data_IF_695491476678
#
_entry.id   IF_695491476678
#
_cell.length_a   1.000
_cell.length_b   1.000
_cell.length_c   1.000
_cell.angle_alpha   90.00
_cell.angle_beta   90.00
_cell.angle_gamma   90.00
#
_symmetry.space_group_name_H-M   'P 1'
#
loop_
_entity.id
_entity.type
_entity.pdbx_description
1 polymer ?
#
# COMPACT_ATOMS: atom_id res chain seq x y z
N UNK A 1 -23.62 -15.74 1.01
CA UNK A 1 -22.08 -16.99 0.91
C UNK A 1 -21.67 -16.26 2.18
N UNK A 2 -20.86 -15.56 2.21
CA UNK A 2 -19.82 -14.97 3.07
C UNK A 2 -20.17 -15.52 4.78
N UNK A 3 -21.40 -14.74 5.12
CA UNK A 3 -22.08 -15.68 6.13
C UNK A 3 -22.17 -16.94 6.41
N UNK A 4 -22.94 -17.77 5.12
CA UNK A 4 -22.65 -19.10 5.61
C UNK A 4 -21.33 -19.74 5.92
N UNK A 5 -19.88 -19.31 4.78
CA UNK A 5 -19.10 -19.88 5.19
C UNK A 5 -18.28 -19.52 6.60
N UNK A 6 -18.68 -18.17 7.14
CA UNK A 6 -17.94 -17.79 8.10
C UNK A 6 -18.93 -18.83 9.86
N UNK A 7 -19.91 -19.43 9.14
CA UNK A 7 -20.61 -19.83 10.20
C UNK A 7 -20.33 -20.78 9.97
N UNK A 8 -19.61 -21.76 9.24
CA UNK A 8 -19.07 -23.17 8.74
C UNK A 8 -18.03 -22.97 8.77
N UNK A 9 -17.29 -22.08 8.68
CA UNK A 9 -15.93 -22.82 9.02
C UNK A 9 -15.55 -21.40 10.16
N UNK A 10 -15.51 -21.24 11.49
CA UNK A 10 -15.20 -20.27 12.36
C UNK A 10 -13.64 -20.23 13.12
N UNK A 11 -13.12 -20.98 12.74
CA UNK A 11 -11.58 -20.95 12.40
C UNK A 11 -11.06 -20.30 11.17
N UNK A 12 -11.55 -20.23 10.13
CA UNK A 12 -11.15 -19.82 8.27
C UNK A 12 -10.94 -18.44 9.19
N UNK A 13 -9.52 -17.87 8.11
CA UNK A 13 -9.01 -16.35 7.84
C UNK A 13 -9.77 -16.08 6.46
N UNK A 14 -11.02 -15.24 6.45
CA UNK A 14 -11.65 -14.81 5.18
C UNK A 14 -10.80 -13.64 4.77
N UNK A 15 -10.51 -13.13 3.58
CA UNK A 15 -10.00 -11.99 3.12
C UNK A 15 -10.95 -12.17 1.97
N UNK A 16 -11.09 -10.54 1.98
CA UNK A 16 -11.43 -10.15 0.76
C UNK A 16 -11.17 -8.77 0.20
N UNK A 17 -11.53 -8.65 -0.97
CA UNK A 17 -10.71 -7.45 -2.27
C UNK A 17 -11.64 -6.38 -2.46
N UNK A 18 -11.66 -5.26 -1.93
CA UNK A 18 -12.52 -3.99 -2.50
C UNK A 18 -12.06 -3.22 -3.78
N UNK A 19 -12.76 -3.87 -5.17
CA UNK A 19 -12.65 -2.46 -5.93
C UNK A 19 -12.42 -1.69 -5.70
N UNK A 20 -12.64 -0.57 -6.76
CA UNK A 20 -12.82 0.57 -7.30
C UNK A 20 -14.00 1.37 -7.01
N UNK A 21 -14.93 2.40 -7.30
CA UNK A 21 -15.94 2.26 -7.15
C UNK A 21 -16.79 2.40 -8.70
N UNK A 22 -15.95 2.69 -9.67
CA UNK A 22 -17.13 1.86 -10.79
C UNK A 22 -17.00 0.99 -10.92
N UNK A 23 -16.61 -0.17 -9.67
CA UNK A 23 -17.13 -1.27 -9.95
C UNK A 23 -18.06 -1.86 -8.84
N UNK A 24 -18.91 -0.56 -8.29
CA UNK A 24 -19.45 -0.87 -7.61
C UNK A 24 -19.76 -0.61 -6.11
N UNK A 25 -18.39 -0.83 -5.38
CA UNK A 25 -18.30 -0.73 -4.31
C UNK A 25 -18.33 0.48 -3.56
N UNK A 26 -19.02 0.35 -2.35
CA UNK A 26 -19.34 1.80 -1.39
C UNK A 26 -19.60 1.19 0.37
N UNK A 27 -19.07 2.11 1.03
CA UNK A 27 -19.09 1.91 2.57
C UNK A 27 -20.59 1.15 3.03
N UNK A 28 -21.65 1.25 2.42
CA UNK A 28 -23.10 0.90 2.65
C UNK A 28 -22.79 -0.75 2.04
N UNK A 29 -22.35 -1.24 0.94
CA UNK A 29 -22.14 -2.61 0.28
C UNK A 29 -20.88 -2.94 1.06
N UNK A 30 -20.03 -2.63 1.51
CA UNK A 30 -18.85 -3.26 2.40
C UNK A 30 -19.04 -3.52 3.99
N UNK A 31 -19.97 -2.60 4.41
CA UNK A 31 -20.44 -2.56 6.05
C UNK A 31 -20.68 -4.13 5.85
N UNK A 32 -21.84 -4.54 6.01
CA UNK A 32 -22.49 -5.92 6.25
C UNK A 32 -21.44 -7.31 5.96
N UNK A 33 -20.02 -7.08 5.43
CA UNK A 33 -19.29 -7.89 5.25
C UNK A 33 -18.31 -7.90 6.46
N UNK A 34 -17.61 -6.86 7.04
CA UNK A 34 -16.95 -6.84 7.97
C UNK A 34 -17.06 -7.86 9.04
N UNK A 35 -18.26 -7.92 10.01
CA UNK A 35 -18.14 -8.79 10.89
C UNK A 35 -17.49 -10.52 10.60
N UNK A 36 -17.57 -10.62 8.66
CA UNK A 36 -17.20 -11.71 8.75
C UNK A 36 -15.88 -12.00 7.89
N UNK A 37 -15.53 -11.12 7.69
CA UNK A 37 -13.93 -10.60 7.05
C UNK A 37 -12.57 -10.42 7.68
N UNK A 38 -11.60 -11.31 7.86
CA UNK A 38 -10.70 -11.20 9.13
C UNK A 38 -9.55 -9.85 7.88
N UNK A 39 -9.54 -9.77 7.19
CA UNK A 39 -8.76 -9.13 6.28
C UNK A 39 -9.28 -8.54 4.89
N UNK A 40 -9.26 -6.92 5.14
CA UNK A 40 -9.77 -6.05 4.51
C UNK A 40 -8.64 -5.56 2.88
N UNK A 41 -8.84 -6.01 1.94
CA UNK A 41 -7.79 -5.30 1.03
C UNK A 41 -8.37 -4.05 0.22
N UNK A 42 -8.20 -2.76 0.64
CA UNK A 42 -8.91 -1.69 0.17
C UNK A 42 -8.13 -1.36 -1.36
N UNK A 43 -8.68 -0.76 -2.41
CA UNK A 43 -7.96 -0.39 -3.69
C UNK A 43 -8.10 0.76 -3.12
N UNK A 44 -6.88 1.39 -3.82
CA UNK A 44 -6.26 3.05 -3.30
C UNK A 44 -7.35 4.06 -3.51
N UNK A 45 -8.30 3.55 -5.10
CA UNK A 45 -9.22 4.95 -5.24
C UNK A 45 -10.52 4.87 -4.46
N UNK A 46 -10.68 3.87 -3.48
CA UNK A 46 -11.86 3.98 -2.48
C UNK A 46 -11.25 4.44 -1.52
N UNK A 47 -10.20 5.19 -1.05
CA UNK A 47 -9.69 6.35 -0.41
C UNK A 47 -10.08 7.86 -0.82
N UNK A 48 -10.53 8.03 -2.21
CA UNK A 48 -11.50 9.14 -2.24
C UNK A 48 -12.87 9.13 -1.85
N UNK A 49 -13.47 8.71 -1.30
CA UNK A 49 -14.28 8.30 -0.69
C UNK A 49 -14.44 8.71 0.80
N UNK A 50 -15.23 9.77 0.97
CA UNK A 50 -15.17 9.88 2.85
C UNK A 50 -15.39 9.22 3.36
N UNK A 51 -17.03 8.42 3.44
CA UNK A 51 -17.70 7.60 3.63
C UNK A 51 -16.69 5.59 4.06
N UNK A 52 -16.23 5.78 2.89
CA UNK A 52 -15.13 4.32 3.32
C UNK A 52 -14.27 5.10 3.79
N UNK A 53 -13.38 6.37 3.95
CA UNK A 53 -12.31 6.05 5.30
C UNK A 53 -13.26 6.42 6.36
N UNK A 54 -14.25 6.85 6.51
CA UNK A 54 -14.98 6.50 7.49
C UNK A 54 -15.29 4.83 7.83
N UNK A 55 -15.32 4.25 7.17
CA UNK A 55 -15.71 2.65 7.25
C UNK A 55 -14.00 1.75 7.75
N UNK A 56 -13.30 2.43 6.95
CA UNK A 56 -11.63 1.67 6.89
C UNK A 56 -11.11 2.16 8.77
N UNK A 57 -11.93 3.45 9.02
CA UNK A 57 -11.23 4.22 10.62
C UNK A 57 -12.14 3.18 11.57
N UNK A 58 -13.01 2.51 11.45
CA UNK A 58 -13.83 1.81 12.49
C UNK A 58 -12.85 0.42 12.11
N UNK A 59 -12.72 -0.19 11.02
CA UNK A 59 -12.27 -1.39 11.32
C UNK A 59 -11.04 -1.55 12.04
N UNK A 60 -10.41 -0.70 11.83
CA UNK A 60 -8.82 -0.32 12.18
C UNK A 60 -8.88 -0.17 13.76
N UNK A 61 -10.08 0.15 14.38
CA UNK A 61 -10.42 0.23 16.03
C UNK A 61 -10.88 -1.26 16.16
N UNK A 62 -11.08 -2.31 15.25
CA UNK A 62 -11.55 -3.51 15.67
C UNK A 62 -10.89 -4.35 15.72
N UNK A 63 -10.41 -5.45 16.55
CA UNK A 63 -9.20 -6.00 17.46
C UNK A 63 -9.95 -7.52 16.55
N UNK A 64 -8.11 -7.69 15.73
CA UNK A 64 -8.28 -8.39 15.10
C UNK A 64 -8.77 -9.12 13.46
N UNK A 65 -8.74 -7.77 13.25
CA UNK A 65 -9.17 -7.63 11.45
C UNK A 65 -7.46 -6.69 10.89
N UNK A 66 -7.45 -7.08 10.18
CA UNK A 66 -6.56 -6.83 9.21
C UNK A 66 -6.85 -5.78 7.86
N UNK A 67 -5.88 -4.69 7.81
CA UNK A 67 -6.24 -3.71 6.86
C UNK A 67 -5.42 -3.84 5.68
N UNK A 68 -5.19 -3.86 4.34
CA UNK A 68 -4.39 -3.59 3.91
C UNK A 68 -5.20 -2.62 1.94
N UNK A 69 -3.84 -1.79 1.89
CA UNK A 69 -4.05 -1.19 0.52
C UNK A 69 -3.32 -1.62 -0.39
N UNK A 70 -4.48 -2.17 -1.61
CA UNK A 70 -3.57 -2.58 -3.05
C UNK A 70 -3.88 -1.13 -3.73
N UNK A 71 -2.70 -1.25 -4.77
CA UNK A 71 -2.56 -0.45 -6.03
C UNK A 71 -2.72 -1.71 -7.16
N UNK A 72 -3.33 -1.18 -8.34
CA UNK A 72 -2.72 -2.03 -9.30
C UNK A 72 -3.05 -1.43 -10.90
N UNK A 73 -1.87 -1.06 -11.06
CA UNK A 73 -1.16 -0.34 -12.53
C UNK A 73 -1.94 -1.16 -13.49
N UNK A 74 -2.20 -0.29 -14.39
CA UNK A 74 -3.09 -0.86 -15.92
C UNK A 74 -2.05 -0.18 -17.02
N UNK A 75 -1.43 0.53 -16.67
CA UNK A 75 -0.68 1.44 -17.73
C UNK A 75 0.99 1.65 -17.45
N UNK A 76 1.44 1.33 -17.93
CA UNK A 76 3.28 1.31 -18.36
C UNK A 76 3.98 2.75 -18.08
N UNK A 77 3.21 3.51 -18.47
CA UNK A 77 3.24 5.03 -18.60
C UNK A 77 3.60 5.51 -16.75
N UNK A 78 2.74 5.04 -16.14
CA UNK A 78 2.12 5.06 -14.42
C UNK A 78 3.90 5.95 -13.81
N UNK A 79 4.03 7.16 -13.59
CA UNK A 79 5.01 7.49 -13.01
C UNK A 79 5.38 7.00 -11.50
N UNK A 80 7.08 6.52 -11.69
CA UNK A 80 7.30 5.67 -10.84
C UNK A 80 7.25 5.99 -9.19
N UNK A 81 7.73 7.33 -9.12
CA UNK A 81 7.41 7.98 -8.17
C UNK A 81 6.16 8.14 -7.74
N UNK A 82 5.33 8.71 -8.28
CA UNK A 82 4.02 8.60 -7.88
C UNK A 82 2.84 7.52 -7.45
N UNK A 83 3.23 6.29 -8.29
CA UNK A 83 2.59 5.35 -8.20
C UNK A 83 2.84 3.85 -7.51
N UNK A 84 4.57 3.99 -7.49
CA UNK A 84 5.31 2.95 -6.95
C UNK A 84 5.59 3.33 -5.22
N UNK A 85 6.58 4.61 -5.52
CA UNK A 85 7.30 5.15 -4.38
C UNK A 85 6.71 5.52 -3.59
N UNK A 86 5.42 6.31 -3.65
CA UNK A 86 4.38 6.94 -2.90
C UNK A 86 3.91 5.57 -2.25
N UNK A 87 3.15 4.21 -2.70
CA UNK A 87 2.13 3.80 -2.21
C UNK A 87 2.76 2.94 -0.87
N UNK A 88 3.84 2.52 -0.52
CA UNK A 88 3.78 2.71 0.96
C UNK A 88 3.82 4.27 1.95
N UNK A 89 3.83 4.64 1.18
CA UNK A 89 3.19 6.22 2.12
C UNK A 89 1.77 6.36 2.19
N UNK A 90 1.25 6.12 1.74
CA UNK A 90 0.09 5.99 1.56
C UNK A 90 -0.64 4.88 2.66
N UNK A 91 -0.18 3.55 2.49
CA UNK A 91 -0.02 2.47 3.73
C UNK A 91 -0.42 3.32 4.99
N UNK A 92 0.78 3.65 4.70
CA UNK A 92 1.44 3.95 6.58
C UNK A 92 0.55 5.60 6.46
N UNK A 93 0.72 6.57 6.15
CA UNK A 93 -0.63 7.63 6.72
C UNK A 93 -1.91 6.79 6.88
N UNK A 94 -2.41 6.00 6.06
CA UNK A 94 -3.92 6.01 6.41
C UNK A 94 -3.70 4.50 7.35
N UNK A 95 -2.80 3.73 8.07
CA UNK A 95 -2.86 3.35 9.40
C UNK A 95 -2.95 2.15 8.44
N UNK A 96 -2.80 1.34 7.28
CA UNK A 96 -2.85 -0.07 6.93
C UNK A 96 -1.78 -0.84 7.47
N UNK A 97 -2.37 -2.13 8.00
CA UNK A 97 -1.56 -3.30 8.48
C UNK A 97 -0.44 -3.91 7.33
N UNK A 98 -1.18 -3.46 6.04
CA UNK A 98 -0.40 -4.41 4.87
C UNK A 98 -0.84 -3.59 3.72
N UNK A 99 0.57 -3.68 2.42
CA UNK A 99 0.59 -3.42 1.30
C UNK A 99 0.56 -4.27 0.34
N UNK A 100 -0.10 -4.20 -0.83
CA UNK A 100 -0.40 -5.06 -1.88
C UNK A 100 -0.02 -4.68 -3.07
N UNK A 101 -0.09 -5.26 -4.10
CA UNK A 101 0.63 -4.79 -5.64
C UNK A 101 -0.15 -5.52 -6.41
N UNK A 102 -1.25 -5.38 -7.48
CA UNK A 102 -1.36 -6.21 -8.50
C UNK A 102 -0.80 -5.87 -9.58
N UNK A 103 0.61 -6.16 -10.36
CA UNK A 103 0.30 -7.57 -9.75
C UNK A 103 1.85 -7.90 -9.57
N UNK A 104 2.19 -8.97 -9.08
CA UNK A 104 3.66 -8.95 -8.62
C UNK A 104 4.53 -9.40 -9.87
N UNK A 105 4.13 -10.18 -10.57
CA UNK A 105 4.35 -11.34 -12.03
C UNK A 105 2.90 -11.43 -12.63
N UNK A 106 3.16 -10.59 -13.87
CA UNK A 106 2.06 -11.33 -15.06
C UNK A 106 2.09 -12.11 -16.12
N UNK A 107 1.91 -13.41 -15.68
CA UNK A 107 2.12 -14.70 -16.99
C UNK A 107 1.15 -14.46 -17.94
N UNK A 108 1.21 -14.40 -19.51
CA UNK A 108 -0.34 -14.50 -20.36
C UNK A 108 -0.99 -15.95 -20.04
N UNK A 109 -2.05 -15.93 -19.09
CA UNK A 109 -3.15 -16.69 -18.93
C UNK A 109 -3.01 -18.36 -20.18
N UNK A 110 -2.01 -18.83 -19.83
CA UNK A 110 -2.20 -20.28 -20.54
C UNK A 110 -0.85 -20.51 -21.71
N UNK A 111 -0.13 -19.59 -21.40
CA UNK A 111 1.10 -19.87 -22.98
C UNK A 111 2.27 -19.86 -21.75
N UNK A 112 2.52 -21.38 -22.21
CA UNK A 112 4.14 -21.76 -21.65
C UNK A 112 5.36 -20.28 -22.39
N UNK A 113 6.33 -20.30 -22.12
CA UNK A 113 7.39 -19.79 -22.92
C UNK A 113 7.35 -18.44 -23.27
N UNK A 114 5.86 -17.31 -22.94
CA UNK A 114 6.17 -16.10 -23.80
C UNK A 114 6.81 -15.34 -22.75
N UNK A 115 7.77 -14.62 -23.43
CA UNK A 115 8.51 -13.49 -22.40
C UNK A 115 7.86 -12.79 -22.23
N UNK A 116 8.08 -12.09 -20.88
CA UNK A 116 7.43 -11.04 -20.41
C UNK A 116 7.53 -9.20 -21.29
N UNK A 117 8.90 -9.71 -22.19
CA UNK A 117 9.19 -8.49 -22.82
C UNK A 117 9.19 -8.52 -24.06
N UNK A 118 7.68 -8.91 -24.68
CA UNK A 118 7.54 -9.00 -25.92
C UNK A 118 5.84 -8.39 -25.87
N UNK A 119 5.40 -8.45 -24.52
CA UNK A 119 4.27 -7.63 -24.51
C UNK A 119 3.86 -6.84 -23.18
N UNK A 120 3.56 -5.61 -23.63
CA UNK A 120 3.11 -4.81 -22.39
C UNK A 120 2.88 -5.21 -21.81
N UNK A 121 3.07 -5.56 -20.97
CA UNK A 121 2.86 -6.29 -19.08
C UNK A 121 2.14 -4.90 -18.68
N UNK A 122 1.23 -4.68 -18.41
CA UNK A 122 -0.03 -3.61 -17.87
C UNK A 122 -0.05 -4.23 -16.08
N UNK A 123 0.94 -3.62 -15.49
CA UNK A 123 1.03 -3.52 -13.55
C UNK A 123 2.08 -4.51 -13.31
N UNK A 124 2.70 -5.27 -14.52
CA UNK A 124 3.75 -6.47 -13.45
C UNK A 124 4.92 -5.55 -12.59
N UNK A 125 4.99 -5.80 -11.65
CA UNK A 125 6.51 -5.33 -10.89
C UNK A 125 8.14 -5.43 -11.07
N UNK A 126 7.86 -6.75 -11.40
CA UNK A 126 8.92 -8.33 -11.67
C UNK A 126 8.72 -8.43 -13.33
N UNK A 127 9.58 -8.80 -14.04
CA UNK A 127 9.55 -10.03 -14.95
C UNK A 127 10.00 -11.28 -14.56
N UNK A 128 9.31 -11.76 -15.16
CA UNK A 128 9.56 -13.26 -15.50
C UNK A 128 10.42 -13.72 -16.63
N UNK A 129 11.27 -14.78 -16.15
CA UNK A 129 12.27 -15.67 -17.01
C UNK A 129 11.82 -17.00 -16.54
N UNK A 130 12.22 -18.05 -17.34
CA UNK A 130 11.66 -19.19 -17.14
C UNK A 130 12.44 -19.86 -15.66
N UNK A 131 13.49 -19.39 -15.29
CA UNK A 131 13.95 -19.91 -14.26
C UNK A 131 14.02 -18.58 -12.78
N UNK A 132 13.75 -17.75 -13.43
CA UNK A 132 14.48 -16.09 -12.34
C UNK A 132 12.87 -15.11 -12.37
N UNK A 133 12.65 -14.44 -11.34
CA UNK A 133 12.02 -13.45 -11.27
C UNK A 133 13.36 -12.24 -11.45
N UNK A 134 12.96 -10.98 -12.71
CA UNK A 134 13.86 -9.78 -12.61
C UNK A 134 13.14 -9.10 -12.16
N UNK A 135 13.52 -8.15 -11.30
CA UNK A 135 12.80 -6.86 -10.70
C UNK A 135 12.70 -5.55 -11.85
N UNK A 136 11.79 -5.17 -11.85
CA UNK A 136 11.58 -3.81 -12.76
C UNK A 136 11.91 -2.62 -12.32
N UNK A 137 12.24 -1.54 -12.62
CA UNK A 137 12.59 -0.33 -12.16
C UNK A 137 11.12 0.27 -11.06
N UNK A 138 10.09 -0.55 -11.79
CA UNK A 138 9.02 -0.38 -10.99
C UNK A 138 9.00 -0.76 -9.52
N UNK A 139 9.86 -2.24 -9.01
CA UNK A 139 10.13 -3.04 -7.71
C UNK A 139 10.91 -2.06 -7.08
N UNK A 140 11.86 -1.17 -8.24
CA UNK A 140 13.22 -0.49 -7.32
C UNK A 140 12.81 0.82 -6.69
N UNK A 141 11.63 1.44 -6.91
CA UNK A 141 10.49 2.37 -6.70
C UNK A 141 10.20 1.98 -5.52
N UNK A 142 9.18 1.13 -5.70
CA UNK A 142 8.43 0.59 -4.32
C UNK A 142 9.50 0.13 -3.29
N UNK A 143 10.48 -0.81 -3.45
CA UNK A 143 11.27 -0.74 -2.41
C UNK A 143 11.90 0.63 -1.68
N UNK A 144 12.32 1.41 -2.67
CA UNK A 144 12.87 2.75 -1.88
C UNK A 144 11.61 3.43 -0.97
N UNK A 145 9.94 3.29 -1.60
CA UNK A 145 9.13 3.91 -0.13
C UNK A 145 9.35 3.03 0.42
N UNK A 146 9.11 1.54 0.57
CA UNK A 146 9.13 1.13 2.19
C UNK A 146 10.09 1.44 2.57
N UNK A 147 11.56 1.43 1.97
CA UNK A 147 13.10 2.19 2.98
C UNK A 147 12.82 3.39 3.20
N UNK A 148 11.68 4.75 2.66
CA UNK A 148 11.24 6.12 3.22
C UNK A 148 10.65 5.60 4.44
N UNK A 149 9.79 4.79 4.44
CA UNK A 149 9.04 4.12 5.72
C UNK A 149 9.62 3.74 6.87
N UNK A 150 10.54 2.64 6.40
CA UNK A 150 11.55 2.26 7.19
C UNK A 150 12.11 3.67 8.19
N UNK A 151 12.95 4.98 7.44
CA UNK A 151 13.13 5.79 8.24
C UNK A 151 12.25 6.51 8.97
N UNK A 152 11.18 6.54 8.44
CA UNK A 152 10.03 7.21 9.27
C UNK A 152 9.73 6.31 10.66
N UNK A 153 9.40 5.11 10.72
CA UNK A 153 9.34 3.80 11.93
C UNK A 153 10.44 4.41 12.65
N UNK A 154 11.59 4.48 12.02
CA UNK A 154 12.86 4.39 13.18
C UNK A 154 12.57 5.71 14.39
N UNK A 155 11.87 7.03 13.54
CA UNK A 155 12.02 8.04 14.58
C UNK A 155 10.73 8.10 15.45
N UNK A 156 9.80 7.12 15.63
CA UNK A 156 8.68 6.98 16.31
C UNK A 156 8.70 6.93 17.70
N UNK A 157 10.02 6.03 18.33
CA UNK A 157 10.37 5.93 19.81
C UNK A 157 10.76 7.60 20.08
N UNK A 158 10.72 7.85 19.58
CA UNK A 158 11.62 9.54 19.51
C UNK A 158 10.55 10.44 19.70
N UNK A 159 9.18 10.31 19.11
CA UNK A 159 8.20 11.13 18.84
C UNK A 159 8.55 11.84 20.19
N UNK A 160 8.38 11.93 21.38
CA UNK A 160 8.40 12.99 22.93
C UNK A 160 9.40 14.30 22.40
N UNK A 161 10.53 13.49 21.43
CA UNK A 161 11.67 15.12 21.45
C UNK A 161 11.08 15.93 20.41
N UNK A 162 11.07 17.00 20.84
CA UNK A 162 10.01 18.26 21.02
C UNK A 162 10.81 18.35 18.62
N UNK A 163 11.46 18.33 18.22
CA UNK A 163 12.04 18.27 16.73
C UNK A 163 11.72 17.15 15.90
N UNK A 164 11.77 16.36 16.88
CA UNK A 164 11.48 14.94 16.30
C UNK A 164 9.51 14.98 15.70
N UNK A 165 8.65 15.51 16.79
CA UNK A 165 7.79 15.69 17.05
C UNK A 165 7.16 16.73 16.08
N UNK A 166 7.47 17.65 15.93
CA UNK A 166 7.66 18.66 14.83
C UNK A 166 7.91 18.05 13.37
N UNK A 167 8.21 17.72 12.79
CA UNK A 167 8.99 16.81 11.69
C UNK A 167 8.19 15.93 11.32
N UNK A 168 7.52 14.25 12.30
CA UNK A 168 6.44 14.27 12.13
C UNK A 168 5.48 14.12 11.84
N UNK A 169 4.51 15.14 12.40
CA UNK A 169 3.48 15.93 12.50
C UNK A 169 3.16 16.78 11.13
N UNK A 170 4.72 16.70 10.51
CA UNK A 170 4.59 18.10 9.25
C UNK A 170 4.68 17.11 7.80
N UNK A 171 5.76 16.58 8.08
CA UNK A 171 7.18 16.09 7.05
C UNK A 171 6.43 14.97 6.17
N UNK A 172 5.54 13.83 6.91
CA UNK A 172 4.95 12.74 5.94
C UNK A 172 3.84 13.46 5.05
N UNK A 173 2.78 13.92 5.44
CA UNK A 173 1.47 14.66 4.96
C UNK A 173 1.99 15.59 4.08
N UNK A 174 3.37 16.20 3.84
CA UNK A 174 4.10 17.29 2.54
C UNK A 174 4.33 16.11 1.64
N UNK A 175 5.06 15.32 2.03
CA UNK A 175 5.31 14.14 0.67
C UNK A 175 4.10 13.59 -0.39
N UNK A 176 3.12 12.96 0.46
CA UNK A 176 1.97 13.21 -0.19
C UNK A 176 1.12 14.68 -0.85
N UNK A 177 1.30 15.11 -0.17
CA UNK A 177 0.78 16.55 -0.99
C UNK A 177 1.13 16.63 -2.27
N UNK A 178 2.89 16.83 -2.23
CA UNK A 178 4.07 17.19 -3.34
C UNK A 178 4.03 16.16 -3.98
N UNK A 179 3.01 15.43 -4.14
CA UNK A 179 3.45 14.06 -5.30
C UNK A 179 3.70 14.27 -6.29
N UNK A 180 3.90 15.31 -6.89
CA UNK A 180 4.68 15.40 -8.22
C UNK A 180 5.96 15.59 -7.95
N UNK A 181 6.37 15.96 -7.10
CA UNK A 181 7.73 16.17 -6.83
C UNK A 181 8.35 14.77 -6.49
N UNK A 182 9.32 14.39 -7.34
CA UNK A 182 10.11 13.20 -7.02
C UNK A 182 11.16 13.19 -5.67
N UNK A 183 11.38 14.47 -5.56
CA UNK A 183 12.64 14.43 -4.37
C UNK A 183 12.07 14.87 -2.98
N UNK A 184 11.21 14.84 -2.78
CA UNK A 184 10.24 14.91 -1.53
C UNK A 184 10.73 13.77 -0.54
N UNK A 185 10.31 12.45 -0.67
CA UNK A 185 10.63 11.41 0.06
C UNK A 185 12.54 11.43 0.29
N UNK A 186 13.25 11.82 -0.63
CA UNK A 186 14.79 12.25 -0.16
C UNK A 186 14.95 12.92 0.90
N UNK A 187 15.00 14.57 0.61
CA UNK A 187 14.31 15.48 1.76
C UNK A 187 13.60 14.71 3.08
N UNK A 188 12.71 14.02 2.97
CA UNK A 188 12.45 13.42 4.00
C UNK A 188 13.53 12.60 4.62
N UNK A 189 14.28 11.48 3.72
CA UNK A 189 14.93 11.19 4.76
C UNK A 189 16.27 11.21 4.78
N UNK A 190 16.47 12.27 4.05
CA UNK A 190 17.94 13.00 4.53
C UNK A 190 17.80 13.83 6.07
N UNK A 191 16.59 14.42 6.36
CA UNK A 191 16.27 15.45 7.63
C UNK A 191 16.20 13.58 8.60
N UNK A 192 15.20 12.49 8.37
CA UNK A 192 15.32 11.93 9.07
C UNK A 192 16.48 11.16 9.43
N UNK A 193 17.74 11.11 8.68
CA UNK A 193 18.53 10.48 9.07
C UNK A 193 19.81 11.49 10.15
N UNK A 194 19.26 12.88 9.93
CA UNK A 194 19.98 14.10 10.45
C UNK A 194 19.02 13.97 12.13
N UNK A 195 18.21 13.80 12.45
CA UNK A 195 17.44 13.54 13.68
C UNK A 195 17.44 12.32 14.38
N UNK A 196 17.90 10.92 13.46
CA UNK A 196 18.51 9.99 14.57
C UNK A 196 19.55 10.05 14.96
N UNK A 197 20.60 10.59 13.90
CA UNK A 197 22.77 10.78 14.36
C UNK A 197 22.42 11.56 15.72
N UNK A 198 21.59 12.67 16.26
CA UNK A 198 21.58 13.30 16.91
C UNK A 198 20.84 12.77 17.90
N UNK A 199 20.18 11.83 18.36
CA UNK A 199 19.14 11.60 19.02
C UNK A 199 19.95 10.09 19.21
N UNK A 200 20.73 9.36 18.80
CA UNK A 200 22.00 8.60 18.76
C UNK A 200 23.31 8.05 19.38
N UNK A 201 23.20 9.76 20.04
CA UNK A 201 24.66 9.85 20.17
C UNK A 201 24.53 9.60 22.07
#
# INVERSE_FOLDING_TARGET
MTKIAAETLPDAHFSMTWGPANFGFSAEKIAPFVPYIKQHNFHHYLLNDPAIIALLRKIQTEKGLVTSIYECSTNIRELLHTYFRLHPWNARINHFDCLGFYTFTQTNWGRPGASDWKRTLQGAITYRSDDHCIPSIRMYALMQGVTDIRYWDALLPYQNDPETAAFLKTAPAKVLRDKHDPEQPDRFRAEAVKLLKKLTK
#
